data_IF_445749728002
#
_entry.id   IF_445749728002
#
_cell.length_a   1.000
_cell.length_b   1.000
_cell.length_c   1.000
_cell.angle_alpha   90.00
_cell.angle_beta   90.00
_cell.angle_gamma   90.00
#
_symmetry.space_group_name_H-M   'P 1'
#
loop_
_entity.id
_entity.type
_entity.pdbx_description
1 polymer ?
#
# COMPACT_ATOMS: atom_id res chain seq x y z
N UNK A 1 29.17 1.06 -21.50
CA UNK A 1 28.57 2.12 -21.30
C UNK A 1 27.55 2.19 -20.08
N UNK A 2 28.33 2.73 -19.29
CA UNK A 2 27.26 2.32 -17.70
C UNK A 2 25.83 3.89 -17.60
N UNK A 3 25.02 3.08 -18.36
CA UNK A 3 23.84 3.76 -18.08
C UNK A 3 22.99 3.74 -17.56
N UNK A 4 23.79 4.41 -16.11
CA UNK A 4 23.41 4.38 -14.43
C UNK A 4 22.54 5.82 -14.33
N UNK A 5 20.81 5.70 -14.19
CA UNK A 5 19.75 6.65 -14.13
C UNK A 5 20.50 8.04 -13.41
N UNK A 6 20.17 9.18 -13.81
CA UNK A 6 20.42 10.39 -13.25
C UNK A 6 19.97 10.87 -11.99
N UNK A 7 20.27 10.33 -10.75
CA UNK A 7 19.89 10.52 -9.08
C UNK A 7 19.54 11.69 -8.54
N UNK A 8 20.88 12.64 -9.36
CA UNK A 8 20.65 13.87 -8.13
C UNK A 8 19.63 15.00 -8.80
N UNK A 9 18.62 14.35 -9.30
CA UNK A 9 17.25 15.38 -9.58
C UNK A 9 16.22 14.65 -8.33
N UNK A 10 16.56 13.82 -7.94
CA UNK A 10 16.08 12.92 -6.51
C UNK A 10 16.57 13.52 -5.24
N UNK A 11 17.78 14.00 -5.56
CA UNK A 11 17.96 14.94 -3.91
C UNK A 11 17.95 15.99 -3.61
N UNK A 12 17.35 16.81 -5.16
CA UNK A 12 16.86 18.54 -5.39
C UNK A 12 15.53 18.64 -5.72
N UNK A 13 14.67 17.50 -5.91
CA UNK A 13 13.22 17.81 -6.07
C UNK A 13 12.58 18.57 -4.95
N UNK A 14 11.90 19.06 -5.33
CA UNK A 14 10.67 20.03 -4.17
C UNK A 14 9.59 19.35 -4.17
N UNK A 15 9.33 19.05 -2.74
CA UNK A 15 8.60 18.23 -2.32
C UNK A 15 7.03 18.99 -2.22
N UNK A 16 7.39 20.23 -2.06
CA UNK A 16 6.03 21.10 -2.33
C UNK A 16 5.28 21.26 -3.69
N UNK A 17 6.04 20.64 -5.31
CA UNK A 17 5.55 20.68 -6.02
C UNK A 17 4.66 19.28 -6.41
N UNK A 18 4.58 18.66 -5.72
CA UNK A 18 3.63 17.17 -5.29
C UNK A 18 2.28 17.62 -5.72
N UNK A 19 1.95 16.80 -6.28
CA UNK A 19 0.42 17.65 -6.24
C UNK A 19 -0.46 16.28 -4.59
N UNK A 20 -1.37 17.37 -4.10
CA UNK A 20 -2.26 16.65 -2.56
C UNK A 20 -2.68 15.52 -3.58
N UNK A 21 -2.28 14.76 -2.63
CA UNK A 21 -3.18 13.22 -3.41
C UNK A 21 -4.09 12.53 -1.69
N UNK A 22 -5.09 12.08 -1.77
CA UNK A 22 -5.70 12.04 -0.59
C UNK A 22 -4.91 10.19 -0.46
N UNK A 23 -4.85 9.65 0.55
CA UNK A 23 -4.00 8.34 0.64
C UNK A 23 -5.61 7.58 0.99
N UNK A 24 -5.79 6.81 0.17
CA UNK A 24 -7.11 5.72 1.04
C UNK A 24 -6.22 4.72 1.26
N UNK A 25 -5.92 4.64 2.60
CA UNK A 25 -5.39 3.58 3.87
C UNK A 25 -6.85 2.14 3.89
N UNK A 26 -6.66 1.28 2.69
CA UNK A 26 -7.78 0.25 3.02
C UNK A 26 -7.20 -0.82 3.55
N UNK A 27 -7.27 -0.47 5.01
CA UNK A 27 -6.85 -1.49 5.91
C UNK A 27 -8.22 -1.54 7.33
N UNK A 28 -8.94 -2.02 6.81
CA UNK A 28 -10.55 -2.24 7.48
C UNK A 28 -9.97 -3.17 8.61
N UNK A 29 -10.18 -2.72 10.05
CA UNK A 29 -9.97 -4.23 10.65
C UNK A 29 -11.21 -5.19 10.25
N UNK A 30 -10.64 -6.78 10.41
CA UNK A 30 -11.79 -7.51 9.88
C UNK A 30 -13.16 -7.44 11.02
N UNK A 31 -14.06 -8.13 10.73
CA UNK A 31 -15.46 -7.66 11.77
C UNK A 31 -15.54 -9.37 12.66
N UNK A 32 -16.20 -8.66 13.55
CA UNK A 32 -16.63 -9.75 14.81
C UNK A 32 -17.00 -10.87 13.33
N UNK A 33 -17.67 -11.04 12.63
CA UNK A 33 -18.23 -12.47 11.56
C UNK A 33 -17.30 -12.89 11.02
N UNK A 34 -16.33 -12.17 10.37
CA UNK A 34 -15.40 -12.51 9.69
C UNK A 34 -14.05 -13.10 10.57
N UNK A 35 -13.95 -12.73 11.90
CA UNK A 35 -13.20 -13.34 12.49
C UNK A 35 -13.48 -14.62 13.27
N UNK A 36 -15.00 -14.48 13.57
CA UNK A 36 -15.73 -15.70 13.86
C UNK A 36 -15.44 -17.33 12.86
N UNK A 37 -15.80 -16.81 11.92
CA UNK A 37 -15.71 -17.46 10.37
C UNK A 37 -14.20 -18.32 10.52
N UNK A 38 -13.35 -17.08 10.31
CA UNK A 38 -11.67 -17.56 10.13
C UNK A 38 -12.01 -18.79 11.40
N UNK A 39 -12.18 -18.38 12.36
CA UNK A 39 -11.81 -19.10 13.70
C UNK A 39 -12.46 -20.21 14.16
N UNK A 40 -13.37 -20.46 13.39
CA UNK A 40 -14.45 -21.54 13.13
C UNK A 40 -14.02 -23.12 12.02
N UNK A 41 -13.04 -22.24 10.99
CA UNK A 41 -12.32 -22.92 9.86
C UNK A 41 -12.95 -22.59 8.42
N UNK A 42 -12.22 -21.94 7.46
CA UNK A 42 -12.14 -21.44 6.32
C UNK A 42 -12.17 -22.42 5.66
N UNK A 43 -12.71 -23.91 5.93
CA UNK A 43 -13.19 -24.88 5.20
C UNK A 43 -14.29 -25.11 4.52
N UNK A 44 -13.53 -24.53 2.83
CA UNK A 44 -15.23 -24.97 1.78
C UNK A 44 -15.00 -23.99 0.25
N UNK A 45 -13.58 -23.56 -0.24
CA UNK A 45 -13.69 -23.58 -1.43
C UNK A 45 -12.76 -23.94 -1.71
N UNK A 46 -12.56 -25.24 -2.01
CA UNK A 46 -12.48 -25.92 -3.65
C UNK A 46 -13.42 -26.72 -4.39
#
# INVERSE_FOLDING_TARGET
MSDKPNISEVTKFDKSKLKHTETSEKNPLPTKETIEQEKTGGSGKK
#
